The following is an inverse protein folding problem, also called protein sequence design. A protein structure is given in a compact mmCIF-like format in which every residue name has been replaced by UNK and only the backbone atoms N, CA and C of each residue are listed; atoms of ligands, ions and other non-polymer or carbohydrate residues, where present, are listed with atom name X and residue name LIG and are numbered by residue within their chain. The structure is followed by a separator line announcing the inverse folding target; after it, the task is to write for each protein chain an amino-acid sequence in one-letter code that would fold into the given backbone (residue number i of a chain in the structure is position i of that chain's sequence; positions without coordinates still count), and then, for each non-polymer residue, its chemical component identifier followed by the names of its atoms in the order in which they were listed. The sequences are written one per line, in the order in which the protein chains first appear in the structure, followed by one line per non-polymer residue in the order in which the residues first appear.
data_IF_645524728103
#
_entry.id   IF_645524728103
#
_cell.length_a   1.000
_cell.length_b   1.000
_cell.length_c   1.000
_cell.angle_alpha   90.00
_cell.angle_beta   90.00
_cell.angle_gamma   90.00
#
_symmetry.space_group_name_H-M   'P 1'
#
loop_
_entity.id
_entity.type
_entity.pdbx_description
1 polymer ?
#
# COMPACT_ATOMS: atom_id res chain seq x y z
N UNK A 1 -10.20 4.58 11.14
CA UNK A 1 -9.06 4.06 10.83
C UNK A 1 -9.17 2.95 9.98
N UNK A 2 -8.48 3.74 8.72
CA UNK A 2 -8.71 3.01 7.76
C UNK A 2 -7.10 2.62 7.08
N UNK A 3 -6.38 1.80 6.71
CA UNK A 3 -5.72 1.96 5.60
C UNK A 3 -5.00 1.15 4.76
N UNK A 4 -4.40 1.73 3.91
CA UNK A 4 -4.38 1.49 2.54
C UNK A 4 -2.99 1.07 2.05
N UNK A 5 -2.49 -0.02 1.66
CA UNK A 5 -0.88 0.09 1.16
C UNK A 5 -1.18 0.84 -0.44
N UNK A 6 0.05 0.86 -1.01
CA UNK A 6 0.60 2.36 -2.42
C UNK A 6 1.36 1.64 -2.81
N UNK A 7 1.67 0.88 -3.47
CA UNK A 7 2.37 0.78 -4.94
C UNK A 7 2.63 0.90 -6.17
N UNK A 8 4.07 0.78 -6.64
CA UNK A 8 4.56 0.93 -8.59
C UNK A 8 5.60 0.47 -8.70
N UNK A 9 5.89 -0.06 -9.51
CA UNK A 9 7.25 -0.17 -9.99
C UNK A 9 7.41 0.22 -11.76
N UNK A 10 6.53 0.77 -12.34
CA UNK A 10 6.05 0.79 -13.65
C UNK A 10 6.04 2.56 -14.16
N UNK A 11 6.89 3.20 -14.97
CA UNK A 11 6.36 4.37 -14.98
C UNK A 11 4.89 4.21 -15.82
N UNK A 12 4.04 5.49 -15.38
CA UNK A 12 2.37 5.69 -16.27
C UNK A 12 2.35 6.24 -16.08
N UNK A 13 0.71 6.74 -17.09
CA UNK A 13 0.22 8.02 -16.95
C UNK A 13 0.50 9.38 -16.58
N UNK A 14 1.03 9.11 -15.00
CA UNK A 14 0.94 10.29 -14.20
C UNK A 14 2.46 10.57 -13.48
N UNK A 15 3.86 10.10 -14.33
CA UNK A 15 4.49 10.30 -14.18
C UNK A 15 5.83 8.93 -14.84
N UNK A 16 6.82 9.43 -14.93
CA UNK A 16 8.04 8.75 -15.54
C UNK A 16 8.71 8.11 -14.33
N UNK A 17 8.30 8.47 -13.26
CA UNK A 17 8.86 7.10 -11.65
C UNK A 17 7.45 6.79 -11.23
N UNK A 18 7.68 5.55 -10.88
CA UNK A 18 6.53 4.86 -9.64
C UNK A 18 6.21 6.11 -8.52
N UNK A 19 7.37 6.68 -7.99
CA UNK A 19 6.49 7.22 -6.84
C UNK A 19 5.65 8.75 -7.41
N UNK A 20 5.90 9.03 -8.27
CA UNK A 20 5.14 9.85 -8.91
C UNK A 20 3.92 9.59 -9.01
N UNK A 21 3.53 8.04 -9.67
CA UNK A 21 2.48 7.48 -9.75
C UNK A 21 1.37 7.13 -8.39
N UNK A 22 2.53 6.61 -7.50
CA UNK A 22 2.09 6.49 -6.04
C UNK A 22 1.61 8.23 -5.75
N UNK A 23 2.44 9.36 -5.22
CA UNK A 23 2.16 10.88 -5.06
C UNK A 23 0.60 11.09 -5.20
N UNK A 24 0.61 11.16 -6.89
CA UNK A 24 -1.00 11.08 -7.18
C UNK A 24 -1.98 10.52 -6.95
N UNK A 25 -1.89 9.00 -6.46
CA UNK A 25 -2.89 8.33 -6.57
C UNK A 25 -3.44 8.66 -5.08
N UNK A 26 -2.47 9.02 -3.86
CA UNK A 26 -2.71 10.26 -2.86
C UNK A 26 -3.50 11.13 -3.12
N UNK A 27 -3.63 11.95 -3.92
CA UNK A 27 -4.03 12.90 -4.72
C UNK A 27 -5.46 12.56 -4.64
N UNK A 28 -5.55 11.50 -5.61
CA UNK A 28 -6.91 10.81 -5.93
C UNK A 28 -7.58 10.35 -4.69
N UNK A 29 -7.32 9.41 -3.97
CA UNK A 29 -7.59 9.50 -2.40
C UNK A 29 -8.13 10.29 -1.86
N UNK A 30 -7.17 11.54 -2.09
CA UNK A 30 -7.59 12.41 -0.71
C UNK A 30 -9.49 13.11 -1.80
N UNK A 31 -9.35 12.69 -2.77
CA UNK A 31 -11.31 13.16 -3.27
C UNK A 31 -12.11 12.54 -3.26
N UNK A 32 -11.75 10.74 -2.28
CA UNK A 32 -12.89 10.06 -1.94
C UNK A 32 -13.86 10.69 -1.32
N UNK A 33 -15.35 11.02 -1.32
CA UNK A 33 -16.14 12.05 -0.73
C UNK A 33 -16.27 10.79 0.77
N UNK A 34 -16.26 11.65 1.96
CA UNK A 34 -16.39 11.12 3.29
C UNK A 34 -15.02 10.47 3.91
N UNK A 35 -13.91 10.06 2.89
CA UNK A 35 -12.72 9.89 3.61
C UNK A 35 -11.24 11.08 3.78
N UNK A 36 -10.62 11.15 4.57
CA UNK A 36 -9.92 12.20 5.06
C UNK A 36 -8.27 11.46 5.39
N UNK A 37 -7.42 12.28 4.61
CA UNK A 37 -5.72 11.71 4.81
C UNK A 37 -5.44 12.16 6.09
N UNK A 38 -4.96 11.48 7.27
CA UNK A 38 -4.49 11.32 8.14
C UNK A 38 -3.01 11.84 8.42
N UNK A 39 -2.30 10.77 7.89
CA UNK A 39 -1.08 10.22 7.46
C UNK A 39 -0.74 9.93 6.31
N UNK A 40 0.48 10.20 5.54
CA UNK A 40 1.75 9.53 4.36
C UNK A 40 2.67 9.54 4.96
N UNK A 41 3.09 7.97 5.23
CA UNK A 41 4.34 7.57 5.21
C UNK A 41 5.48 7.84 4.32
N UNK A 42 6.75 7.62 5.01
CA UNK A 42 7.55 7.60 3.88
C UNK A 42 7.76 7.35 2.93
N UNK A 43 8.25 6.68 1.56
CA UNK A 43 8.39 5.88 0.35
C UNK A 43 9.67 5.26 0.70
N UNK A 44 9.08 3.56 0.45
CA UNK A 44 10.12 2.65 0.65
C UNK A 44 10.23 2.35 -0.64
N UNK A 45 11.95 1.45 -0.86
CA UNK A 45 12.65 0.86 -2.50
C UNK A 45 11.91 -0.59 -1.37
N UNK A 46 11.49 -1.52 -2.34
CA UNK A 46 11.91 -2.85 -2.44
C UNK A 46 11.46 -3.60 -3.77
N UNK A 47 12.78 -4.95 -3.52
CA UNK A 47 13.04 -5.56 -4.76
C UNK A 47 11.39 -6.40 -5.05
N UNK A 48 11.29 -6.48 -6.66
CA UNK A 48 10.22 -7.56 -7.05
C UNK A 48 10.06 -8.91 -5.91
N UNK A 49 8.86 -9.38 -5.48
CA UNK A 49 8.96 -10.80 -4.70
C UNK A 49 7.61 -11.28 -5.31
N UNK A 50 7.99 -12.51 -6.18
CA UNK A 50 8.88 -13.02 -6.32
C UNK A 50 10.41 -12.16 -7.06
N UNK A 51 11.42 -12.94 -7.27
CA UNK A 51 12.59 -11.77 -7.65
C UNK A 51 12.08 -11.90 -9.11
N UNK A 52 12.75 -10.97 -10.18
CA UNK A 52 12.56 -10.88 -11.11
C UNK A 52 13.38 -9.93 -11.97
N UNK A 53 13.48 -9.54 -12.82
CA UNK A 53 14.16 -8.70 -13.76
C UNK A 53 13.04 -7.20 -13.79
N UNK A 54 11.93 -7.17 -13.00
CA UNK A 54 11.28 -5.88 -12.78
C UNK A 54 12.04 -4.91 -12.51
N UNK A 55 11.53 -3.78 -12.29
CA UNK A 55 12.24 -2.52 -11.15
C UNK A 55 12.00 -2.42 -9.87
N UNK A 56 12.23 -2.04 -9.27
CA UNK A 56 12.14 -1.83 -7.83
C UNK A 56 10.77 -1.00 -7.73
N UNK A 57 10.22 -1.36 -6.35
CA UNK A 57 9.07 -1.12 -5.92
C UNK A 57 8.99 0.13 -5.81
N UNK A 58 7.83 1.26 -5.68
CA UNK A 58 8.06 2.56 -4.32
C UNK A 58 6.62 1.65 -3.48
N UNK A 59 7.00 2.10 -2.40
CA UNK A 59 5.69 1.62 -1.42
C UNK A 59 5.79 2.57 -0.46
N UNK A 60 4.48 2.38 -0.06
CA UNK A 60 3.93 3.62 1.04
C UNK A 60 2.53 2.97 1.75
N UNK A 61 1.84 3.93 2.59
CA UNK A 61 0.33 2.91 3.56
C UNK A 61 -0.12 5.00 3.92
N UNK A 62 -1.33 4.78 3.52
CA UNK A 62 -1.58 5.82 4.09
C UNK A 62 -2.73 5.41 5.15
N UNK A 63 -2.75 6.48 6.52
CA UNK A 63 -4.05 6.51 7.38
C UNK A 63 -4.86 7.73 7.26
N UNK A 64 -6.06 6.58 7.32
CA UNK A 64 -7.08 7.66 6.53
C UNK A 64 -8.36 7.59 7.67
N UNK A 65 -8.98 8.55 7.64
CA UNK A 65 -10.05 8.84 8.23
C UNK A 65 -11.49 8.78 7.82
N UNK A 66 -12.17 8.51 8.43
CA UNK A 66 -13.87 8.35 7.81
C UNK A 66 -14.30 7.06 7.94
N UNK A 67 -15.95 6.67 7.06
CA UNK A 67 -16.77 5.20 6.92
C UNK A 67 -15.97 4.99 5.84
N UNK A 68 -16.15 3.62 5.41
CA UNK A 68 -16.18 3.19 4.32
C UNK A 68 -16.74 1.60 4.54
N UNK A 69 -17.15 1.72 3.35
CA UNK A 69 -18.02 0.50 3.04
C UNK A 69 -16.64 -0.36 2.32
N UNK A 70 -16.33 -1.69 2.79
CA UNK A 70 -15.32 -2.35 2.04
C UNK A 70 -15.52 -2.49 0.43
N UNK A 71 -16.13 -3.17 0.48
CA UNK A 71 -16.50 -3.22 -1.38
C UNK A 71 -16.70 -1.97 -2.28
N UNK A 72 -17.49 -1.04 -1.36
CA UNK A 72 -17.49 0.15 -1.93
C UNK A 72 -15.75 1.11 -2.21
N UNK A 73 -15.73 0.88 -1.19
CA UNK A 73 -13.91 1.96 -0.97
C UNK A 73 -12.77 0.49 -1.95
N UNK A 74 -12.85 -0.41 -2.01
CA UNK A 74 -12.08 -1.34 -2.75
C UNK A 74 -12.55 -1.04 -4.72
N UNK A 75 -13.48 -0.81 -4.91
CA UNK A 75 -14.09 -0.63 -6.06
C UNK A 75 -13.75 1.26 -6.77
N UNK A 76 -13.66 1.96 -5.62
CA UNK A 76 -12.97 3.31 -6.17
C UNK A 76 -11.54 3.11 -5.90
N UNK A 77 -10.98 2.58 -5.15
CA UNK A 77 -9.38 2.30 -5.50
C UNK A 77 -9.09 1.70 -6.59
N UNK A 78 -9.66 0.71 -6.88
CA UNK A 78 -9.27 -0.34 -8.58
C UNK A 78 -9.74 0.61 -9.63
N UNK A 79 -10.77 1.87 -9.22
CA UNK A 79 -10.53 3.08 -10.50
C UNK A 79 -9.57 3.60 -10.53
N UNK A 80 -9.06 3.86 -9.39
CA UNK A 80 -8.11 4.45 -9.49
C UNK A 80 -6.85 3.90 -9.75
N UNK A 81 -6.40 2.85 -9.64
CA UNK A 81 -5.46 1.48 -10.15
C UNK A 81 -5.36 1.98 -11.93
N UNK A 82 -6.86 2.09 -12.44
CA UNK A 82 -7.10 1.99 -14.14
C UNK A 82 -6.59 3.56 -14.42
N UNK A 83 -7.13 4.70 -13.90
CA UNK A 83 -6.83 5.76 -14.14
C UNK A 83 -4.73 5.89 -14.08
N UNK A 84 -4.34 5.63 -12.95
CA UNK A 84 -2.82 5.07 -13.06
C UNK A 84 -2.10 4.57 -13.98
N UNK A 85 -3.23 3.46 -15.12
CA UNK A 85 -2.63 2.49 -16.25
C UNK A 85 -2.85 1.20 -15.94
N UNK A 86 -3.11 0.67 -14.51
CA UNK A 86 -3.09 -0.59 -14.63
C UNK A 86 -3.57 -1.50 -15.35
N UNK A 87 -3.10 -2.30 -15.99
CA UNK A 87 -4.00 -3.39 -16.92
C UNK A 87 -3.85 -4.72 -15.95
N UNK A 88 -4.92 -5.13 -15.65
CA UNK A 88 -5.08 -6.51 -15.64
C UNK A 88 -4.86 -7.44 -16.51
N UNK A 89 -4.38 -8.72 -15.98
CA UNK A 89 -4.47 -10.01 -16.99
C UNK A 89 -3.37 -10.83 -17.18
N UNK A 90 -2.27 -10.79 -16.21
CA UNK A 90 -1.02 -11.22 -15.55
C UNK A 90 -0.81 -11.26 -14.34
N UNK A 91 -0.90 -13.13 -13.50
CA UNK A 91 -0.28 -12.92 -12.19
C UNK A 91 0.78 -12.08 -11.97
N UNK A 92 1.04 -11.21 -10.97
CA UNK A 92 2.64 -11.09 -10.73
C UNK A 92 2.99 -10.35 -11.82
N UNK A 93 2.60 -9.71 -12.90
CA UNK A 93 2.90 -8.40 -13.66
C UNK A 93 3.27 -7.65 -12.91
N UNK A 94 4.49 -6.94 -13.68
CA UNK A 94 4.80 -5.07 -13.56
C UNK A 94 3.70 -4.54 -13.30
N UNK A 95 3.38 -3.49 -12.12
CA UNK A 95 1.90 -2.71 -12.29
C UNK A 95 2.32 -1.19 -11.88
N UNK A 96 1.82 -0.16 -13.15
CA UNK A 96 1.98 0.73 -13.01
C UNK A 96 1.53 1.32 -11.39
N UNK A 97 0.00 0.87 -10.76
CA UNK A 97 0.13 1.53 -9.63
C UNK A 97 -1.01 0.13 -8.91
N UNK A 98 -0.77 -0.48 -7.74
CA UNK A 98 -1.19 -1.03 -7.19
C UNK A 98 -1.70 -0.96 -5.60
N UNK A 99 -3.17 -0.46 -5.08
CA UNK A 99 -4.02 -0.19 -3.88
C UNK A 99 -4.41 -1.16 -3.37
N UNK A 100 -3.92 -1.53 -2.10
CA UNK A 100 -4.68 -2.54 -1.21
C UNK A 100 -4.95 -1.90 0.53
N UNK A 101 -6.55 -2.22 0.49
CA UNK A 101 -7.07 -2.29 1.78
C UNK A 101 -6.36 -3.32 2.78
N UNK A 102 -5.52 -2.71 4.06
CA UNK A 102 -5.16 -3.24 4.83
C UNK A 102 -6.09 -3.47 5.95
N UNK A 103 -6.43 -2.61 6.14
CA UNK A 103 -7.65 -2.81 7.58
C UNK A 103 -8.47 -1.44 7.76
N UNK A 104 -9.66 -1.65 8.03
CA UNK A 104 -10.77 -0.61 8.12
C UNK A 104 -11.34 -1.26 9.38
N UNK A 105 -10.95 -0.54 10.80
CA UNK A 105 -11.53 -0.66 11.88
C UNK A 105 -11.29 -1.38 12.61
N UNK A 106 -9.99 -2.09 12.62
CA UNK A 106 -10.03 -3.53 12.81
C UNK A 106 -11.29 -4.63 12.77
N UNK A 107 -11.98 -4.42 11.08
CA UNK A 107 -12.95 -5.80 10.69
C UNK A 107 -12.44 -6.82 10.41
N UNK A 108 -12.82 -7.81 11.16
CA UNK A 108 -12.36 -9.23 10.25
C UNK A 108 -13.44 -9.83 9.46
N UNK A 109 -13.03 -10.04 7.94
CA UNK A 109 -13.94 -10.53 7.03
C UNK A 109 -13.17 -11.07 6.57
N UNK A 110 -13.89 -12.39 5.79
CA UNK A 110 -12.79 -13.55 4.69
C UNK A 110 -14.21 -13.11 3.70
N UNK A 111 -14.47 -12.43 3.00
CA UNK A 111 -15.60 -12.23 2.10
C UNK A 111 -16.95 -12.19 2.31
N UNK A 112 -17.13 -11.83 0.90
CA UNK A 112 -16.82 -11.36 -0.09
C UNK A 112 -15.68 -10.22 -0.94
N UNK A 113 -14.76 -10.44 -1.69
CA UNK A 113 -13.59 -8.82 -1.06
C UNK A 113 -13.98 -7.73 -0.80
N UNK A 114 -13.27 -6.83 -0.34
CA UNK A 114 -11.58 -7.42 0.13
C UNK A 114 -11.66 -8.41 1.70
N UNK A 115 -11.08 -9.06 1.67
CA UNK A 115 -10.87 -9.69 2.92
C UNK A 115 -10.06 -8.94 3.84
N UNK A 116 -10.31 -8.91 5.04
CA UNK A 116 -9.90 -8.03 5.94
C UNK A 116 -9.80 -8.53 7.43
N UNK A 117 -8.80 -8.24 7.89
CA UNK A 117 -7.25 -7.83 7.67
C UNK A 117 -6.58 -8.19 5.99
N UNK A 118 -5.91 -7.14 5.54
CA UNK A 118 -5.14 -8.21 4.08
C UNK A 118 -4.64 -9.20 4.50
N UNK A 119 -4.80 -10.12 4.05
CA UNK A 119 -4.30 -11.68 4.44
C UNK A 119 -2.64 -11.69 4.37
N UNK A 120 -1.71 -10.83 3.36
CA UNK A 120 -0.56 -11.16 3.30
C UNK A 120 0.37 -9.87 3.70
N UNK A 121 -0.65 -8.80 4.54
CA UNK A 121 0.35 -7.52 5.08
C UNK A 121 1.38 -8.03 6.15
N UNK A 122 0.76 -8.71 7.04
CA UNK A 122 1.85 -9.16 8.35
C UNK A 122 3.03 -10.07 7.30
N UNK A 123 3.29 -10.62 6.57
CA UNK A 123 4.18 -11.35 6.42
C UNK A 123 4.94 -10.11 5.01
N UNK A 124 4.91 -8.77 5.21
CA UNK A 124 5.49 -8.28 4.33
C UNK A 124 6.12 -6.47 4.59
N UNK A 125 7.09 -6.50 4.14
CA UNK A 125 8.49 -6.00 5.31
C UNK A 125 7.86 -4.47 4.53
N UNK A 126 7.88 -4.29 3.23
CA UNK A 126 7.80 -3.60 2.09
C UNK A 126 6.05 -2.59 2.33
N UNK A 127 5.30 -3.62 3.19
CA UNK A 127 4.00 -3.20 3.88
C UNK A 127 4.06 -2.75 5.52
N UNK A 128 5.03 -3.64 6.20
CA UNK A 128 4.82 -3.26 7.70
C UNK A 128 5.91 -1.72 8.04
N UNK A 129 6.88 -1.84 7.16
CA UNK A 129 7.50 -0.53 7.19
C UNK A 129 6.95 0.48 7.55
N UNK A 130 6.51 0.97 6.04
CA UNK A 130 5.46 2.02 6.14
C UNK A 130 3.95 2.26 6.76
N UNK A 131 3.65 1.28 7.52
CA UNK A 131 2.68 1.03 7.93
C UNK A 131 3.19 1.75 9.92
N UNK A 132 4.23 1.51 9.97
CA UNK A 132 4.77 1.70 11.67
C UNK A 132 4.63 3.07 11.22
N UNK A 133 5.16 3.96 10.20
CA UNK A 133 5.36 5.53 10.35
C UNK A 133 3.99 5.91 10.62
N UNK A 134 2.77 5.45 9.81
CA UNK A 134 1.55 5.94 10.07
C UNK A 134 0.86 5.49 10.96
N UNK A 135 0.73 4.30 11.68
CA UNK A 135 0.28 3.60 12.67
C UNK A 135 1.20 2.62 13.58
N UNK A 136 1.74 3.21 14.39
CA UNK A 136 3.08 2.59 15.13
C UNK A 136 2.16 1.55 16.53
N UNK A 137 1.05 1.91 16.40
CA UNK A 137 0.53 1.00 17.75
C UNK A 137 -1.17 0.07 17.01
N UNK A 138 -0.64 0.05 15.39
CA UNK A 138 -1.59 -0.64 15.24
C UNK A 138 -1.80 -2.32 15.24
N UNK A 139 -2.78 -2.81 15.71
CA UNK A 139 -2.67 -4.57 16.12
C UNK A 139 -2.91 -5.16 15.09
N UNK A 140 -3.00 -6.22 14.15
CA UNK A 140 -3.48 -7.00 13.26
C UNK A 140 -4.48 -7.91 14.07
N UNK A 141 -5.41 -7.57 13.62
CA UNK A 141 -6.70 -7.88 14.26
C UNK A 141 -7.28 -9.38 14.65
N UNK A 142 -6.49 -10.15 13.59
CA UNK A 142 -6.24 -11.57 13.47
C UNK A 142 -5.61 -12.50 14.64
N UNK A 143 -3.75 -12.15 14.56
CA UNK A 143 -2.86 -12.52 15.08
C UNK A 143 -2.92 -11.78 16.20
N UNK A 144 -3.69 -10.72 16.94
CA UNK A 144 -3.00 -9.80 18.38
C UNK A 144 -2.07 -9.45 18.20
N UNK A 145 -1.15 -9.39 17.02
CA UNK A 145 0.41 -8.95 16.87
C UNK A 145 0.50 -7.65 16.54
N UNK A 146 1.11 -6.46 17.18
CA UNK A 146 1.64 -5.21 16.80
C UNK A 146 2.51 -5.11 15.71
N UNK A 147 2.75 -3.91 15.11
CA UNK A 147 3.48 -3.80 13.68
C UNK A 147 4.97 -4.18 14.48
N UNK A 148 5.68 -3.88 15.15
CA UNK A 148 7.30 -3.92 15.37
C UNK A 148 7.25 -5.65 15.74
N UNK A 149 6.56 -6.24 16.43
CA UNK A 149 6.46 -7.87 16.96
C UNK A 149 6.16 -8.28 15.60
N UNK A 150 5.81 -8.01 14.31
CA UNK A 150 5.57 -8.88 13.37
C UNK A 150 6.33 -8.41 12.29
N UNK A 151 7.14 -7.15 12.18
CA UNK A 151 8.69 -7.11 11.54
C UNK A 151 9.70 -8.12 12.18
N UNK A 152 9.85 -8.16 13.77
CA UNK A 152 10.85 -8.58 14.17
C UNK A 152 10.65 -10.32 13.98
N UNK A 153 9.31 -10.68 13.58
CA UNK A 153 9.34 -11.83 12.89
C UNK A 153 10.13 -11.94 11.56
N UNK A 154 10.15 -11.04 10.74
CA UNK A 154 10.36 -11.11 10.05
C UNK A 154 12.12 -11.16 9.38
N UNK A 155 12.38 -10.47 10.41
CA UNK A 155 14.33 -10.39 10.52
C UNK A 155 15.07 -11.96 9.99
N UNK A 156 14.37 -12.47 9.93
CA UNK A 156 15.06 -13.72 9.45
C UNK A 156 15.16 -14.56 7.93
N UNK A 157 14.29 -14.14 7.17
CA UNK A 157 14.27 -14.13 5.77
C UNK A 157 13.30 -13.80 4.31
N UNK A 158 12.95 -12.42 4.90
CA UNK A 158 12.87 -11.60 3.87
C UNK A 158 13.16 -10.63 3.50
N UNK A 159 13.02 -10.37 1.60
CA UNK A 159 14.08 -9.58 1.32
C UNK A 159 14.46 -8.23 1.41
N UNK A 160 15.54 -7.56 1.11
CA UNK A 160 15.55 -6.42 1.36
C UNK A 160 14.65 -5.05 1.39
N UNK A 161 14.31 -4.63 2.31
CA UNK A 161 13.53 -3.42 2.18
C UNK A 161 14.45 -2.32 2.42
N UNK A 162 15.00 -1.12 1.26
CA UNK A 162 15.81 -0.11 1.55
C UNK A 162 15.00 0.79 2.45
N UNK A 163 15.75 1.43 3.35
CA UNK A 163 15.44 2.52 4.42
C UNK A 163 14.01 3.69 3.51
N UNK A 164 13.84 4.55 3.70
CA UNK A 164 13.15 5.59 3.45
C UNK A 164 14.08 6.41 2.04
N UNK A 165 13.60 6.71 1.08
CA UNK A 165 14.44 6.78 0.02
C UNK A 165 14.17 8.29 -0.47
N UNK A 166 14.74 9.54 -0.27
CA UNK A 166 14.41 10.85 -0.73
C UNK A 166 14.71 10.53 -2.34
N UNK A 167 13.12 10.38 -2.92
CA UNK A 167 13.06 10.63 -4.23
C UNK A 167 13.46 12.40 -4.98
N UNK A 168 13.89 11.95 -5.72
CA UNK A 168 13.94 13.56 -6.18
C UNK A 168 12.46 13.88 -6.40
N UNK A 169 12.57 15.17 -5.17
CA UNK A 169 11.08 15.68 -5.55
C UNK A 169 11.51 16.65 -7.12
N UNK A 170 10.71 16.41 -7.81
CA UNK A 170 10.78 17.11 -9.35
C UNK A 170 9.17 18.41 -8.69
N UNK A 171 9.78 19.35 -8.33
CA UNK A 171 8.76 20.32 -8.79
C UNK A 171 9.01 20.89 -9.84
N UNK A 172 8.06 20.97 -10.52
CA UNK A 172 7.31 22.02 -11.57
C UNK A 172 6.51 22.71 -10.70
#
# INVERSE_FOLDING_TARGET
MILVAVGANLPGPWGAHPVDTCRRAVDEIARIPGLRIQAVSAWYRSAPVPASDQPDYANGVLLLSGKADPAVLLAQLQDIERKGGRVRGVLNAARTLDLDIIDIDGLVRDGPDPVLPHPRAHQRPFVLLPLRDVAPGWIEPRLGRNVTLLLADLRGGCGEVDAPVDWPVQYR
#
